data_IF_872923014785
#
_entry.id   IF_872923014785
#
_cell.length_a   1.000
_cell.length_b   1.000
_cell.length_c   1.000
_cell.angle_alpha   90.00
_cell.angle_beta   90.00
_cell.angle_gamma   90.00
#
_symmetry.space_group_name_H-M   'P 1'
#
loop_
_entity.id
_entity.type
_entity.pdbx_description
1 polymer ?
#
# COMPACT_ATOMS: atom_id res chain seq x y z
N UNK A 1 -2.29 19.05 14.59
CA UNK A 1 -1.87 18.78 13.36
C UNK A 1 -2.55 17.96 12.25
N UNK A 2 -3.10 18.61 11.51
CA UNK A 2 -3.30 17.66 10.48
C UNK A 2 -2.58 17.09 9.42
N UNK A 3 -2.90 15.87 9.53
CA UNK A 3 -1.88 14.83 8.05
C UNK A 3 -2.13 15.63 7.01
N UNK A 4 -2.85 16.40 7.10
CA UNK A 4 -3.23 17.14 5.62
C UNK A 4 -1.76 18.09 5.18
N UNK A 5 -1.12 18.41 6.35
CA UNK A 5 -0.23 19.66 6.68
C UNK A 5 1.18 19.03 6.32
N UNK A 6 1.46 17.76 6.59
CA UNK A 6 2.42 16.84 6.18
C UNK A 6 2.93 16.16 4.68
N UNK A 7 1.62 16.27 4.05
CA UNK A 7 1.86 15.57 2.51
C UNK A 7 2.53 16.75 2.04
N UNK A 8 2.14 18.50 1.97
CA UNK A 8 2.82 18.91 1.06
C UNK A 8 4.59 19.49 1.86
N UNK A 9 4.90 19.12 2.95
CA UNK A 9 6.13 19.27 3.51
C UNK A 9 7.54 18.05 3.26
N UNK A 10 6.17 17.17 2.76
CA UNK A 10 6.99 15.63 2.58
C UNK A 10 7.32 15.89 0.95
N UNK A 11 6.27 16.28 0.38
CA UNK A 11 6.61 16.48 -1.15
C UNK A 11 7.88 17.65 -1.42
N UNK A 12 7.62 18.47 -1.14
CA UNK A 12 8.87 19.58 -0.73
C UNK A 12 9.86 19.30 -0.63
N UNK A 13 10.08 18.23 0.38
CA UNK A 13 11.54 17.28 0.57
C UNK A 13 11.99 16.47 -0.42
N UNK A 14 10.96 15.75 -1.20
CA UNK A 14 11.31 15.03 -2.56
C UNK A 14 11.47 15.71 -3.65
N UNK A 15 10.97 17.15 -3.59
CA UNK A 15 10.85 17.75 -4.77
C UNK A 15 12.23 18.02 -5.81
N UNK A 16 13.76 17.95 -5.08
CA UNK A 16 14.81 18.16 -5.36
C UNK A 16 15.11 16.77 -6.52
N UNK A 17 14.95 15.96 -5.67
CA UNK A 17 15.38 14.05 -5.97
C UNK A 17 14.37 14.11 -7.50
N UNK A 18 12.87 14.52 -7.38
CA UNK A 18 12.18 14.71 -8.41
C UNK A 18 12.85 15.71 -9.78
N UNK A 19 13.06 16.30 -9.60
CA UNK A 19 13.84 17.26 -10.70
C UNK A 19 15.01 16.84 -11.19
N UNK A 20 15.92 15.79 -9.89
CA UNK A 20 16.83 15.07 -10.99
C UNK A 20 16.15 14.21 -11.85
N UNK A 21 15.55 13.53 -11.30
CA UNK A 21 15.12 12.08 -12.31
C UNK A 21 14.09 12.65 -13.27
N UNK A 22 13.54 13.94 -13.39
CA UNK A 22 12.88 14.10 -14.43
C UNK A 22 13.94 14.95 -15.44
N UNK A 23 14.73 14.99 -14.46
CA UNK A 23 16.30 16.36 -15.69
C UNK A 23 17.16 14.97 -16.25
N UNK A 24 17.03 13.47 -15.66
CA UNK A 24 17.30 12.78 -16.46
C UNK A 24 17.10 11.39 -17.30
N UNK A 25 15.28 11.94 -17.72
CA UNK A 25 14.49 11.50 -18.81
C UNK A 25 13.94 10.22 -18.06
N UNK A 26 14.03 10.24 -16.39
CA UNK A 26 13.40 9.19 -15.38
C UNK A 26 11.82 9.12 -16.15
N UNK A 27 10.80 8.25 -15.76
CA UNK A 27 9.93 8.46 -16.45
C UNK A 27 8.72 8.21 -14.72
N UNK A 28 7.67 8.62 -14.94
CA UNK A 28 6.79 7.88 -13.51
C UNK A 28 6.19 6.46 -13.36
N UNK A 29 6.09 6.04 -15.27
CA UNK A 29 5.68 4.68 -14.63
C UNK A 29 6.82 3.77 -14.66
N UNK A 30 8.45 4.57 -14.80
CA UNK A 30 9.43 3.63 -14.45
C UNK A 30 9.46 3.64 -13.02
N UNK A 31 9.58 4.41 -12.86
CA UNK A 31 9.45 4.68 -11.03
C UNK A 31 7.91 3.86 -10.22
N UNK A 32 7.11 3.81 -11.04
CA UNK A 32 5.87 2.65 -10.27
C UNK A 32 6.31 1.24 -10.98
N UNK A 33 6.92 0.95 -12.08
CA UNK A 33 7.57 -0.23 -11.79
C UNK A 33 8.23 -0.79 -11.26
N UNK A 34 9.27 -0.25 -11.42
CA UNK A 34 10.59 -0.83 -10.48
C UNK A 34 9.85 -0.43 -8.88
N UNK A 35 9.24 0.25 -8.30
CA UNK A 35 8.88 -0.47 -6.72
C UNK A 35 8.01 -1.20 -6.82
N UNK A 36 7.40 -1.63 -7.86
CA UNK A 36 6.08 -2.82 -8.08
C UNK A 36 7.51 -4.48 -8.24
N UNK A 37 8.13 -4.16 -8.81
CA UNK A 37 8.95 -5.33 -8.95
C UNK A 37 9.90 -5.59 -7.61
N UNK A 38 10.73 -4.31 -7.08
CA UNK A 38 11.55 -4.68 -6.02
C UNK A 38 10.39 -4.99 -4.52
N UNK A 39 9.36 -4.51 -4.85
CA UNK A 39 8.00 -5.40 -3.81
C UNK A 39 8.18 -6.61 -3.64
N UNK A 40 7.52 -7.26 -5.45
CA UNK A 40 7.81 -8.96 -5.33
C UNK A 40 8.80 -9.13 -5.24
N UNK A 41 10.13 -8.67 -4.94
CA UNK A 41 11.59 -9.44 -5.25
C UNK A 41 11.84 -9.75 -3.63
N UNK A 42 11.15 -8.97 -2.87
CA UNK A 42 11.26 -8.69 -1.02
C UNK A 42 10.10 -9.41 -0.55
N UNK A 43 9.02 -9.98 -0.83
CA UNK A 43 7.90 -10.82 -0.47
C UNK A 43 8.57 -12.03 -0.79
N UNK A 44 8.90 -12.23 -1.80
CA UNK A 44 9.19 -13.62 -2.66
C UNK A 44 10.51 -14.43 -1.83
N UNK A 45 11.18 -13.29 -1.15
CA UNK A 45 12.75 -13.52 -0.43
C UNK A 45 12.36 -13.48 0.92
N UNK A 46 10.78 -13.28 1.52
CA UNK A 46 10.62 -13.45 2.61
C UNK A 46 9.81 -14.36 3.19
N UNK A 47 9.19 -14.97 1.80
CA UNK A 47 8.08 -16.15 1.63
C UNK A 47 8.55 -17.42 1.48
N UNK A 48 10.04 -16.96 0.95
CA UNK A 48 11.11 -18.15 0.92
C UNK A 48 11.96 -18.56 2.24
N UNK A 49 12.20 -17.38 2.90
CA UNK A 49 13.02 -17.63 4.00
C UNK A 49 12.01 -17.00 5.54
N UNK A 50 10.88 -17.20 5.71
CA UNK A 50 10.06 -17.11 6.79
C UNK A 50 10.79 -17.11 7.99
N UNK A 51 11.17 -18.10 8.39
CA UNK A 51 12.27 -18.41 9.52
C UNK A 51 13.32 -17.16 9.72
N UNK A 52 13.93 -16.69 9.13
CA UNK A 52 14.69 -15.77 9.06
C UNK A 52 13.94 -14.17 9.60
N UNK A 53 13.70 -13.94 11.04
CA UNK A 53 12.73 -12.83 11.68
C UNK A 53 13.87 -11.75 11.20
N UNK A 54 15.01 -11.15 11.33
CA UNK A 54 15.71 -10.21 11.11
C UNK A 54 15.32 -9.60 9.76
N UNK A 55 15.37 -10.68 8.60
CA UNK A 55 14.98 -10.53 7.15
C UNK A 55 13.70 -9.06 7.19
N UNK A 56 12.84 -9.47 8.27
CA UNK A 56 11.61 -8.22 8.52
C UNK A 56 11.98 -7.27 8.82
N UNK A 57 12.69 -6.75 9.30
CA UNK A 57 13.62 -5.45 9.39
C UNK A 57 13.40 -4.66 7.68
N UNK A 58 13.19 -5.67 6.66
CA UNK A 58 12.90 -4.94 5.40
C UNK A 58 11.12 -4.13 5.04
N UNK A 59 10.32 -4.83 6.07
CA UNK A 59 9.39 -4.76 5.98
C UNK A 59 8.77 -2.98 5.97
N UNK A 60 9.06 -2.40 6.76
CA UNK A 60 9.04 -1.19 7.64
C UNK A 60 9.58 -0.16 6.88
N UNK A 61 11.11 -0.60 6.31
CA UNK A 61 12.20 0.70 5.51
C UNK A 61 11.68 0.46 3.88
N UNK A 62 10.77 -0.66 3.88
CA UNK A 62 10.52 -0.89 2.45
C UNK A 62 9.39 0.07 2.06
N UNK A 63 8.15 -0.09 3.04
CA UNK A 63 6.97 0.42 2.98
C UNK A 63 6.80 1.85 2.68
N UNK A 64 8.09 2.27 4.49
CA UNK A 64 8.15 3.60 3.86
C UNK A 64 9.00 4.69 2.69
N UNK A 65 9.56 3.34 2.15
CA UNK A 65 10.71 4.21 0.83
C UNK A 65 9.47 4.11 -0.58
N UNK A 66 8.11 2.74 -0.24
CA UNK A 66 7.18 2.44 -1.27
C UNK A 66 6.47 3.60 -1.23
N UNK A 67 6.22 4.13 0.23
CA UNK A 67 5.48 5.67 0.18
C UNK A 67 6.22 6.78 -0.09
N UNK A 68 7.25 6.81 -0.46
CA UNK A 68 7.76 8.14 -1.07
C UNK A 68 7.95 7.64 -2.36
N UNK A 69 8.51 6.57 -3.08
CA UNK A 69 8.28 6.26 -4.41
C UNK A 69 7.08 6.38 -5.10
N UNK A 70 6.21 6.32 -4.58
CA UNK A 70 4.59 6.24 -4.99
C UNK A 70 4.12 7.91 -4.79
N UNK A 71 5.00 9.09 -4.28
CA UNK A 71 4.86 10.33 -3.88
C UNK A 71 6.16 10.69 -5.09
N UNK A 72 6.89 10.45 -5.75
CA UNK A 72 7.68 10.56 -6.64
C UNK A 72 7.07 10.59 -7.88
N UNK A 73 6.62 9.32 -8.42
CA UNK A 73 5.51 9.18 -9.68
C UNK A 73 4.41 10.12 -9.71
N UNK A 74 3.45 10.48 -8.58
CA UNK A 74 3.02 11.34 -8.54
C UNK A 74 2.95 12.58 -8.92
N UNK A 75 4.37 13.58 -8.67
CA UNK A 75 4.96 14.26 -8.93
C UNK A 75 5.83 14.29 -10.35
N UNK A 76 6.13 13.41 -10.80
CA UNK A 76 6.43 13.31 -12.05
C UNK A 76 5.39 13.30 -13.33
N UNK A 77 4.92 12.40 -12.76
CA UNK A 77 2.86 12.86 -13.33
C UNK A 77 2.53 14.05 -13.64
N UNK A 78 2.26 14.69 -12.57
CA UNK A 78 1.76 15.94 -11.92
C UNK A 78 2.91 17.07 -12.93
N UNK A 79 3.89 17.19 -12.49
CA UNK A 79 4.70 18.69 -12.04
C UNK A 79 5.43 18.56 -13.63
N UNK A 80 5.60 17.44 -14.30
CA UNK A 80 6.37 17.04 -15.51
C UNK A 80 5.61 16.69 -16.96
N UNK A 81 4.62 16.85 -16.52
CA UNK A 81 3.59 16.50 -17.69
C UNK A 81 3.58 15.16 -18.27
N UNK A 82 4.04 14.05 -17.33
CA UNK A 82 4.15 12.73 -17.37
C UNK A 82 2.67 11.62 -17.22
N UNK A 83 1.89 12.44 -17.28
CA UNK A 83 0.34 11.74 -17.13
C UNK A 83 -0.08 11.23 -18.22
N UNK A 84 -0.47 9.83 -18.24
CA UNK A 84 -1.14 8.66 -19.19
C UNK A 84 -1.90 7.77 -18.76
N UNK A 85 -2.79 7.50 -19.87
CA UNK A 85 -3.61 6.33 -19.25
C UNK A 85 -3.10 5.18 -18.54
N UNK A 86 -2.08 4.84 -19.98
CA UNK A 86 -1.23 3.43 -18.91
C UNK A 86 -1.01 4.04 -17.69
N UNK A 87 -0.72 5.08 -16.87
CA UNK A 87 0.23 5.61 -15.87
C UNK A 87 -0.93 5.67 -15.09
N UNK A 88 -2.14 5.58 -14.99
CA UNK A 88 -3.14 4.91 -14.20
C UNK A 88 -3.46 3.76 -14.21
N UNK A 89 -3.36 2.87 -15.15
CA UNK A 89 -3.61 1.82 -14.86
C UNK A 89 -2.53 0.93 -14.15
N UNK A 90 -0.98 1.30 -14.42
CA UNK A 90 0.02 1.43 -13.50
C UNK A 90 -0.40 1.26 -12.09
N UNK A 91 -0.31 2.36 -12.16
CA UNK A 91 -0.45 2.87 -10.69
C UNK A 91 -1.57 2.01 -9.51
N UNK A 92 -2.99 2.08 -10.19
CA UNK A 92 -3.61 0.89 -9.51
C UNK A 92 -3.44 -0.39 -9.64
N UNK A 93 -2.57 -1.05 -10.39
CA UNK A 93 -2.73 -2.76 -10.31
C UNK A 93 -1.34 -2.81 -9.92
N UNK A 94 -0.17 -1.50 -9.82
CA UNK A 94 1.03 -2.13 -9.46
C UNK A 94 0.63 -1.98 -7.43
N UNK A 95 0.14 -1.48 -7.24
CA UNK A 95 -0.77 -0.82 -5.60
C UNK A 95 -0.85 -2.09 -5.02
N UNK A 96 -1.82 -2.56 -5.69
CA UNK A 96 -3.03 -4.14 -5.41
C UNK A 96 -1.31 -5.23 -5.41
N UNK A 97 -0.92 -5.54 -6.55
CA UNK A 97 0.31 -6.34 -6.55
C UNK A 97 1.35 -6.20 -5.67
N UNK A 98 1.69 -4.99 -5.46
CA UNK A 98 2.72 -4.72 -4.20
C UNK A 98 2.68 -4.62 -2.91
N UNK A 99 1.04 -5.02 -2.83
CA UNK A 99 0.77 -5.10 -1.18
C UNK A 99 0.44 -6.43 -0.97
N UNK A 100 -0.04 -7.25 -2.16
CA UNK A 100 -0.27 -8.91 -1.66
C UNK A 100 1.11 -9.39 -1.64
N UNK A 101 2.25 -8.97 -2.48
CA UNK A 101 3.55 -9.50 -2.38
C UNK A 101 4.33 -9.43 -1.38
N UNK A 102 3.75 -8.03 -0.51
CA UNK A 102 4.48 -7.56 1.05
C UNK A 102 3.89 -8.25 2.10
N UNK A 103 2.53 -8.24 1.91
CA UNK A 103 1.61 -9.57 2.98
C UNK A 103 1.83 -10.68 3.15
N UNK A 104 2.04 -11.23 1.81
CA UNK A 104 2.07 -12.76 1.89
C UNK A 104 2.98 -13.27 2.54
N UNK A 105 3.93 -12.84 3.14
CA UNK A 105 5.44 -13.72 3.88
C UNK A 105 4.71 -13.92 5.02
N UNK A 106 3.91 -12.98 5.80
CA UNK A 106 3.08 -13.65 7.17
C UNK A 106 2.25 -14.44 6.95
N UNK A 107 1.79 -15.33 6.01
CA UNK A 107 0.78 -16.37 6.08
C UNK A 107 1.85 -17.72 6.05
N UNK A 108 3.28 -17.14 6.55
CA UNK A 108 4.30 -18.10 6.89
C UNK A 108 4.66 -17.98 8.24
N UNK A 109 4.37 -16.63 9.18
CA UNK A 109 4.74 -16.88 10.16
C UNK A 109 3.96 -16.80 11.46
N UNK A 110 4.05 -17.65 11.99
CA UNK A 110 3.06 -17.59 13.37
C UNK A 110 2.94 -16.30 14.00
N UNK A 111 1.53 -15.91 14.65
CA UNK A 111 0.51 -16.68 14.92
C UNK A 111 -0.71 -16.90 13.98
N UNK A 112 -0.03 -16.16 12.62
CA UNK A 112 -1.14 -16.02 11.19
C UNK A 112 -1.21 -17.72 10.33
N UNK A 113 -2.27 -17.53 10.33
CA UNK A 113 -2.83 -18.64 8.97
C UNK A 113 -2.73 -18.03 7.71
N UNK A 114 -2.69 -18.82 6.77
CA UNK A 114 -2.82 -18.73 5.07
C UNK A 114 -4.34 -18.26 4.56
N UNK A 115 -5.49 -18.72 5.89
CA UNK A 115 -6.54 -17.96 5.30
C UNK A 115 -7.02 -16.56 5.78
N UNK A 116 -6.42 -16.15 7.00
CA UNK A 116 -6.36 -14.98 7.37
C UNK A 116 -5.87 -13.96 6.33
N UNK A 117 -4.27 -14.12 6.05
CA UNK A 117 -3.25 -13.20 5.36
C UNK A 117 -4.54 -13.19 4.07
N UNK A 118 -4.43 -14.42 3.18
CA UNK A 118 -4.91 -14.56 1.89
C UNK A 118 -6.46 -13.63 1.97
N UNK A 119 -7.10 -13.65 3.31
CA UNK A 119 -8.32 -12.89 3.18
C UNK A 119 -8.13 -11.42 3.47
N UNK A 120 -6.57 -11.13 3.85
CA UNK A 120 -6.37 -9.69 4.54
C UNK A 120 -6.08 -9.03 2.62
N UNK A 121 -5.38 -9.75 2.00
CA UNK A 121 -4.71 -8.77 0.76
C UNK A 121 -6.37 -9.33 -0.47
N UNK A 122 -7.41 -10.39 -0.76
CA UNK A 122 -8.32 -10.21 -1.06
C UNK A 122 -9.22 -9.20 -0.95
N UNK A 123 -9.05 -9.05 0.38
CA UNK A 123 -10.36 -7.54 1.02
C UNK A 123 -9.21 -6.45 0.50
N UNK A 124 -7.97 -6.22 0.78
CA UNK A 124 -7.29 -5.15 0.37
C UNK A 124 -7.40 -4.88 -1.08
N UNK A 125 -7.45 -5.44 -2.19
CA UNK A 125 -7.68 -5.27 -3.28
C UNK A 125 -8.91 -4.87 -3.62
N UNK A 126 -10.31 -6.03 -3.13
CA UNK A 126 -11.34 -5.09 -3.19
C UNK A 126 -11.73 -4.04 -2.37
N UNK A 127 -11.17 -3.29 -1.91
CA UNK A 127 -11.34 -2.08 -1.08
C UNK A 127 -10.50 -1.20 -2.26
N UNK A 128 -9.48 -1.36 -2.86
CA UNK A 128 -9.04 -0.20 -3.94
C UNK A 128 -10.24 -0.21 -5.15
N UNK A 129 -10.54 -1.78 -5.48
CA UNK A 129 -11.41 -1.88 -6.24
C UNK A 129 -12.86 -1.34 -6.08
N UNK A 130 -13.54 -1.04 -4.89
CA UNK A 130 -14.78 0.44 -4.41
C UNK A 130 -14.53 1.25 -4.13
N UNK A 131 -13.03 1.35 -4.17
CA UNK A 131 -12.87 2.89 -4.45
C UNK A 131 -12.55 3.41 -5.56
N UNK A 132 -12.13 2.44 -7.23
CA UNK A 132 -12.11 3.11 -8.13
C UNK A 132 -13.24 3.06 -8.98
N UNK A 133 -14.34 2.03 -8.46
CA UNK A 133 -15.90 2.26 -8.95
C UNK A 133 -16.27 3.40 -8.27
N UNK A 134 -15.64 3.95 -7.58
CA UNK A 134 -16.44 5.32 -6.66
C UNK A 134 -16.34 6.27 -7.82
N UNK A 135 -15.14 5.93 -8.48
CA UNK A 135 -15.16 7.10 -9.57
C UNK A 135 -15.65 6.88 -10.89
N UNK A 136 -15.36 5.77 -11.50
CA UNK A 136 -16.38 5.48 -12.47
C UNK A 136 -17.81 5.56 -12.41
N UNK A 137 -18.52 5.73 -11.42
CA UNK A 137 -20.24 5.43 -11.04
C UNK A 137 -20.15 6.62 -10.41
N UNK A 138 -19.59 7.19 -10.20
CA UNK A 138 -19.54 8.77 -9.07
C UNK A 138 -18.63 9.97 -9.68
N UNK A 139 -18.37 10.67 -8.90
CA UNK A 139 -17.64 12.06 -9.34
C UNK A 139 -16.39 11.93 -8.82
N UNK A 140 -16.02 10.97 -7.64
CA UNK A 140 -14.35 11.07 -7.32
C UNK A 140 -14.22 9.61 -6.55
N UNK A 141 -12.50 9.48 -6.93
CA UNK A 141 -12.15 8.23 -6.61
C UNK A 141 -12.30 8.31 -4.70
N UNK A 142 -12.83 7.04 -4.35
CA UNK A 142 -13.19 7.21 -2.96
C UNK A 142 -12.13 6.79 -2.15
N UNK A 143 -11.77 6.75 -0.54
CA UNK A 143 -10.47 6.82 0.13
C UNK A 143 -10.89 6.57 1.76
N UNK A 144 -12.46 6.88 1.56
CA UNK A 144 -13.28 6.34 2.64
C UNK A 144 -12.32 5.08 3.54
N UNK A 145 -12.52 4.97 4.57
CA UNK A 145 -12.90 3.76 5.63
C UNK A 145 -11.56 3.55 6.49
N UNK A 146 -11.50 2.70 7.71
CA UNK A 146 -10.84 2.65 8.44
C UNK A 146 -9.26 1.67 8.23
N UNK A 147 -9.55 1.14 7.26
CA UNK A 147 -8.36 0.40 6.90
C UNK A 147 -7.86 0.66 5.12
N UNK A 148 -7.53 2.07 4.89
CA UNK A 148 -6.88 2.40 3.78
C UNK A 148 -5.67 1.59 3.50
N UNK A 149 -4.92 2.04 2.58
CA UNK A 149 -3.39 1.84 1.98
C UNK A 149 -2.61 1.99 3.21
N UNK A 150 -2.57 3.57 3.29
CA UNK A 150 -1.72 3.86 4.27
C UNK A 150 -1.33 2.96 5.98
N UNK A 151 -2.78 2.57 6.00
CA UNK A 151 -3.18 2.32 8.01
C UNK A 151 -2.53 0.66 7.49
N UNK A 152 -2.68 -0.24 6.75
CA UNK A 152 -2.27 -1.61 5.97
C UNK A 152 -1.06 -1.58 6.24
N UNK A 153 0.09 -0.33 5.62
CA UNK A 153 1.32 -0.81 5.03
C UNK A 153 1.89 -0.50 7.03
N UNK A 154 0.71 0.45 7.71
CA UNK A 154 1.69 0.54 9.17
C UNK A 154 1.59 -0.59 10.00
N UNK A 155 0.03 -1.23 9.99
CA UNK A 155 -0.21 -2.53 10.69
C UNK A 155 1.35 -3.29 10.27
N UNK A 156 1.57 -3.43 8.96
CA UNK A 156 2.47 -4.48 8.65
C UNK A 156 3.60 -4.17 9.01
N UNK A 157 4.05 -2.76 8.60
CA UNK A 157 5.07 -2.29 9.20
C UNK A 157 5.61 -2.86 10.58
N UNK A 158 4.71 -2.24 11.55
CA UNK A 158 4.65 -2.72 12.76
C UNK A 158 4.98 -4.23 12.95
N UNK A 159 4.10 -5.01 12.39
CA UNK A 159 4.48 -6.50 12.46
C UNK A 159 5.94 -7.12 12.03
N UNK A 160 6.06 -6.35 10.74
CA UNK A 160 7.37 -6.74 10.33
C UNK A 160 8.53 -6.41 11.53
N UNK A 161 8.48 -5.16 12.04
CA UNK A 161 9.48 -5.05 13.13
C UNK A 161 9.10 -5.75 14.50
N UNK A 162 8.09 -6.35 15.09
CA UNK A 162 8.08 -6.99 15.85
C UNK A 162 8.76 -8.23 15.62
N UNK A 163 8.56 -8.62 14.61
CA UNK A 163 8.80 -9.96 14.50
C UNK A 163 10.29 -10.05 13.98
N UNK A 164 10.99 -9.35 13.62
CA UNK A 164 12.47 -8.66 13.50
C UNK A 164 13.07 -9.14 14.70
N UNK A 165 12.40 -8.37 15.68
CA UNK A 165 13.35 -7.87 16.62
C UNK A 165 12.97 -8.74 17.70
N UNK A 166 11.75 -9.47 18.23
CA UNK A 166 11.75 -10.52 18.93
C UNK A 166 11.55 -12.27 18.38
N UNK A 167 12.10 -12.48 16.91
CA UNK A 167 11.75 -14.00 16.69
C UNK A 167 10.39 -14.65 16.38
N UNK A 168 9.51 -13.85 17.02
CA UNK A 168 8.49 -14.24 17.17
C UNK A 168 7.50 -13.34 17.76
N UNK A 169 6.20 -14.01 17.09
CA UNK A 169 5.01 -13.09 17.44
C UNK A 169 4.36 -13.63 18.55
N UNK A 170 3.61 -13.01 19.41
CA UNK A 170 2.74 -13.35 20.17
C UNK A 170 1.57 -13.83 19.80
N UNK A 171 0.71 -14.93 20.59
CA UNK A 171 -0.33 -15.67 19.88
C UNK A 171 -1.87 -14.56 19.59
N UNK A 172 -1.73 -13.50 21.01
CA UNK A 172 -2.67 -12.43 20.58
C UNK A 172 -2.34 -11.40 19.02
N UNK A 173 -1.56 -11.62 18.27
CA UNK A 173 -1.07 -10.71 16.99
C UNK A 173 -2.68 -11.51 16.30
N UNK A 174 -2.99 -12.27 16.40
CA UNK A 174 -3.81 -13.71 15.68
C UNK A 174 -5.35 -12.75 15.68
N UNK A 175 -5.47 -12.19 16.92
CA UNK A 175 -6.48 -11.38 16.68
C UNK A 175 -6.52 -9.90 15.85
N UNK A 176 -5.67 -9.06 16.01
CA UNK A 176 -5.03 -8.39 15.13
C UNK A 176 -5.67 -8.69 13.56
N UNK A 177 -4.90 -9.90 12.93
CA UNK A 177 -5.34 -9.83 11.76
C UNK A 177 -6.81 -10.11 11.51
N UNK A 178 -7.52 -10.84 12.59
CA UNK A 178 -9.23 -10.42 12.69
C UNK A 178 -9.71 -9.04 12.25
N UNK A 179 -9.17 -8.34 13.01
CA UNK A 179 -9.64 -6.91 13.76
C UNK A 179 -9.16 -6.42 12.17
N UNK A 180 -8.38 -6.42 11.30
CA UNK A 180 -7.71 -5.62 9.83
C UNK A 180 -8.69 -6.42 9.28
N UNK A 181 -9.21 -7.55 8.59
CA UNK A 181 -10.27 -8.30 8.39
C UNK A 181 -11.41 -7.83 8.14
N UNK A 182 -12.35 -7.16 9.68
CA UNK A 182 -13.40 -6.73 10.15
C UNK A 182 -13.29 -5.04 9.54
N UNK A 183 -12.15 -4.58 9.56
CA UNK A 183 -12.01 -2.75 9.10
C UNK A 183 -11.94 -2.67 7.76
N UNK A 184 -11.46 -3.90 7.05
CA UNK A 184 -11.19 -3.91 5.53
C UNK A 184 -13.08 -3.68 5.19
N UNK A 185 -13.36 -4.92 5.85
CA UNK A 185 -15.20 -5.05 5.05
C UNK A 185 -15.21 -3.49 5.25
N UNK A 186 -15.70 -3.08 6.35
CA UNK A 186 -16.21 -1.76 6.95
C UNK A 186 -16.00 -0.71 6.16
N UNK A 187 -14.48 -1.25 5.64
CA UNK A 187 -13.87 0.26 4.40
C UNK A 187 -14.52 0.00 3.14
N UNK A 188 -14.72 -1.43 2.78
CA UNK A 188 -15.16 -1.68 1.63
C UNK A 188 -16.90 -0.99 1.33
N UNK A 189 -17.37 -1.01 3.06
CA UNK A 189 -18.72 -0.64 2.84
C UNK A 189 -18.96 0.68 2.71
N UNK A 190 -18.19 1.13 3.45
CA UNK A 190 -17.55 2.99 3.01
C UNK A 190 -17.87 3.64 2.30
N UNK A 191 -16.71 2.98 1.20
CA UNK A 191 -16.59 3.16 -0.08
C UNK A 191 -17.56 3.22 -0.97
N UNK A 192 -18.43 2.23 -1.03
CA UNK A 192 -19.54 2.21 -2.17
C UNK A 192 -20.59 2.85 -1.54
N UNK A 193 -20.76 2.91 0.22
CA UNK A 193 -22.14 3.76 0.66
C UNK A 193 -21.60 5.51 -0.13
N UNK A 194 -20.48 5.72 0.19
CA UNK A 194 -19.92 7.19 0.19
C UNK A 194 -20.03 7.37 -1.40
N UNK A 195 -19.58 6.80 -2.21
CA UNK A 195 -19.53 6.97 -3.46
C UNK A 195 -21.22 6.78 -4.28
N UNK A 196 -22.21 6.03 -3.70
CA UNK A 196 -23.47 6.62 -4.22
C UNK A 196 -24.28 7.69 -4.07
N UNK A 197 -23.89 7.86 -2.48
CA UNK A 197 -24.29 9.63 -1.97
C UNK A 197 -23.80 10.67 -2.71
N UNK A 198 -22.52 10.55 -3.42
CA UNK A 198 -22.11 11.43 -4.78
C UNK A 198 -23.03 12.19 -5.84
N UNK A 199 -23.70 11.17 -5.90
CA UNK A 199 -24.67 10.75 -7.00
C UNK A 199 -25.80 11.36 -7.10
N UNK A 200 -26.42 11.24 -5.81
CA UNK A 200 -27.60 11.45 -5.55
C UNK A 200 -27.75 13.40 -4.68
N UNK A 201 -26.54 14.11 -4.96
CA UNK A 201 -26.65 15.54 -4.87
C UNK A 201 -26.21 15.94 -6.44
#
# INVERSE_FOLDING_TARGET
MSIYTLKPKFQNLLRPLVRQLAAKGVTANQVTLIACLLSILLGVVLALFPTFSTLFFLIPIWLFLRMALNAVDGMLAREFNQKSRLGGYLNEITDVVSDAALYLPFAFVAPFDGIQISSIIWLAALSELCGILGQVQGKTRRYDGPMGKSDRAFVFGVLGLLYAVNGSLHSLFWWVANIVIILLIVTCIKRVKNGLAEVTE
#
